data_IF_770568892340
#
_entry.id   IF_770568892340
#
_cell.length_a   1.000
_cell.length_b   1.000
_cell.length_c   1.000
_cell.angle_alpha   90.00
_cell.angle_beta   90.00
_cell.angle_gamma   90.00
#
_symmetry.space_group_name_H-M   'P 1'
#
loop_
_entity.id
_entity.type
_entity.pdbx_description
1 polymer ?
#
# COMPACT_ATOMS: atom_id res chain seq x y z
N UNK A 1 7.31 6.30 31.19
CA UNK A 1 7.03 5.05 31.65
C UNK A 1 7.50 4.23 30.39
N UNK A 2 8.54 3.75 30.93
CA UNK A 2 9.39 2.90 29.77
C UNK A 2 8.44 1.21 29.62
N UNK A 3 8.59 0.69 28.25
CA UNK A 3 8.88 -0.34 27.98
C UNK A 3 9.00 -0.78 26.53
N UNK A 4 10.91 -1.24 26.32
CA UNK A 4 11.48 -1.61 25.45
C UNK A 4 11.34 -2.65 25.70
N UNK A 5 10.02 -3.73 24.54
CA UNK A 5 10.19 -5.31 24.53
C UNK A 5 11.45 -5.56 23.32
N UNK A 6 12.41 -5.75 24.03
CA UNK A 6 13.54 -6.13 23.14
C UNK A 6 13.12 -8.22 22.93
N UNK A 7 12.97 -8.44 21.94
CA UNK A 7 13.05 -9.98 21.93
C UNK A 7 14.03 -10.28 21.40
N UNK A 8 15.09 -10.89 22.21
CA UNK A 8 16.39 -11.64 22.90
C UNK A 8 16.27 -13.00 22.41
N UNK A 9 16.12 -13.22 20.77
CA UNK A 9 16.71 -14.66 20.84
C UNK A 9 17.70 -15.28 21.25
N UNK A 10 17.17 -16.47 21.95
CA UNK A 10 18.46 -17.09 22.41
C UNK A 10 18.56 -18.04 21.20
N UNK A 11 20.03 -18.23 20.94
CA UNK A 11 20.67 -18.49 20.18
C UNK A 11 22.00 -19.17 21.18
N UNK A 12 21.72 -19.86 22.21
CA UNK A 12 23.08 -21.03 22.37
C UNK A 12 23.38 -21.65 21.60
N UNK A 13 24.47 -21.41 20.47
CA UNK A 13 25.61 -22.13 19.54
C UNK A 13 26.91 -21.47 20.26
N UNK A 14 27.75 -21.83 21.28
CA UNK A 14 28.51 -21.90 21.85
C UNK A 14 29.72 -22.85 21.32
N UNK A 15 29.98 -22.35 20.04
CA UNK A 15 30.74 -23.25 19.00
C UNK A 15 31.98 -23.44 20.30
N UNK A 16 32.22 -24.79 21.06
CA UNK A 16 33.70 -25.08 21.81
C UNK A 16 34.81 -25.04 20.42
N UNK A 17 35.77 -24.75 20.70
CA UNK A 17 36.72 -25.06 19.52
C UNK A 17 37.50 -25.79 19.88
N UNK A 18 37.67 -26.50 21.23
CA UNK A 18 38.09 -27.16 22.47
C UNK A 18 38.36 -28.95 22.24
N UNK A 19 37.22 -29.14 20.92
CA UNK A 19 37.19 -30.99 20.99
C UNK A 19 37.45 -31.64 19.70
N UNK A 20 38.70 -30.92 18.98
CA UNK A 20 39.56 -31.72 18.45
C UNK A 20 40.69 -32.24 18.42
N UNK A 21 41.75 -32.10 19.38
CA UNK A 21 43.01 -32.78 19.66
C UNK A 21 42.89 -33.30 20.97
N UNK A 22 41.97 -34.49 20.98
CA UNK A 22 42.25 -35.33 22.59
C UNK A 22 42.56 -36.87 21.95
N UNK A 23 43.70 -36.88 20.69
CA UNK A 23 44.30 -38.25 19.90
C UNK A 23 45.52 -38.31 20.73
N UNK A 24 45.88 -37.69 21.76
CA UNK A 24 47.53 -38.59 22.32
C UNK A 24 46.74 -39.73 23.54
N UNK A 25 46.70 -40.91 23.23
CA UNK A 25 46.39 -41.84 24.03
C UNK A 25 47.86 -42.09 24.29
N UNK A 26 48.41 -41.54 25.68
CA UNK A 26 48.88 -42.40 26.65
C UNK A 26 48.86 -44.25 26.57
N UNK A 27 50.02 -44.33 26.22
CA UNK A 27 50.23 -46.17 26.35
C UNK A 27 51.14 -46.03 27.55
N UNK A 28 49.85 -46.33 28.37
CA UNK A 28 49.46 -46.93 29.87
C UNK A 28 50.58 -48.20 29.72
N UNK A 29 51.68 -48.45 30.55
CA UNK A 29 52.72 -49.91 30.14
C UNK A 29 51.54 -50.52 31.35
N UNK A 30 50.95 -51.30 30.43
CA UNK A 30 50.38 -52.54 31.04
C UNK A 30 51.46 -53.59 31.55
N UNK A 31 52.06 -53.78 32.36
CA UNK A 31 53.19 -55.49 32.41
C UNK A 31 52.31 -56.51 32.40
N UNK A 32 52.73 -56.86 31.15
CA UNK A 32 52.52 -58.28 30.12
C UNK A 32 54.04 -57.99 29.48
N UNK A 33 54.99 -58.90 29.51
CA UNK A 33 56.58 -59.69 29.79
C UNK A 33 56.46 -59.46 27.53
N UNK A 34 56.61 -58.44 27.20
CA UNK A 34 57.09 -57.85 25.94
C UNK A 34 58.64 -58.33 26.09
N UNK A 35 59.53 -59.39 24.91
CA UNK A 35 60.67 -59.34 25.19
C UNK A 35 61.64 -57.74 24.94
N UNK A 36 62.19 -58.02 25.57
CA UNK A 36 62.91 -56.02 26.17
C UNK A 36 63.59 -56.29 25.04
N UNK A 37 63.06 -55.23 23.45
CA UNK A 37 64.31 -55.23 22.54
C UNK A 37 65.44 -55.18 23.38
N UNK A 38 66.66 -55.54 23.15
CA UNK A 38 68.23 -55.55 23.46
C UNK A 38 68.72 -53.48 23.78
N UNK A 39 68.90 -53.08 24.35
CA UNK A 39 69.51 -51.66 24.53
C UNK A 39 70.88 -51.35 23.22
N UNK A 40 71.06 -50.65 22.64
CA UNK A 40 72.05 -50.77 21.69
C UNK A 40 73.54 -51.19 22.37
N UNK A 41 74.03 -50.82 23.81
CA UNK A 41 74.91 -51.29 24.15
C UNK A 41 74.49 -53.27 24.38
N UNK A 42 73.11 -53.55 24.66
CA UNK A 42 73.24 -55.17 24.83
C UNK A 42 73.29 -55.50 23.54
N UNK A 43 72.90 -55.34 22.58
CA UNK A 43 73.45 -55.47 21.25
C UNK A 43 75.48 -55.21 20.77
N UNK A 44 75.79 -54.54 21.42
CA UNK A 44 77.53 -54.70 21.76
C UNK A 44 77.86 -54.89 22.26
N UNK A 45 77.54 -56.60 23.24
CA UNK A 45 77.88 -57.70 23.81
C UNK A 45 78.14 -58.37 22.86
N UNK A 46 79.14 -58.65 22.22
CA UNK A 46 79.70 -60.18 21.68
C UNK A 46 81.16 -60.29 22.32
N UNK A 47 80.89 -61.38 22.71
CA UNK A 47 81.88 -62.53 23.15
C UNK A 47 81.28 -63.35 24.71
N UNK A 48 82.69 -64.39 24.51
CA UNK A 48 82.31 -65.08 25.87
C UNK A 48 82.42 -64.38 27.40
N UNK A 49 83.34 -63.52 27.33
CA UNK A 49 83.99 -62.39 28.41
C UNK A 49 83.18 -61.43 28.09
N UNK A 50 82.25 -60.89 28.94
CA UNK A 50 81.38 -59.19 28.94
C UNK A 50 82.31 -58.73 29.38
N UNK A 51 83.47 -58.09 29.09
CA UNK A 51 84.60 -56.80 29.20
C UNK A 51 83.35 -55.81 28.24
N UNK A 52 82.64 -55.04 29.22
CA UNK A 52 81.83 -53.66 28.76
C UNK A 52 83.00 -52.81 27.95
N UNK A 53 83.06 -52.92 26.67
CA UNK A 53 83.42 -51.77 25.38
C UNK A 53 82.65 -50.65 26.39
N UNK A 54 83.11 -49.86 27.26
CA UNK A 54 82.77 -48.80 27.25
C UNK A 54 83.33 -47.99 26.13
N UNK A 55 82.38 -47.65 24.77
CA UNK A 55 82.79 -46.33 24.03
C UNK A 55 83.27 -45.40 24.95
N UNK A 56 84.46 -45.58 25.23
CA UNK A 56 85.39 -44.23 25.65
C UNK A 56 85.40 -43.01 24.32
N UNK A 57 84.31 -42.62 24.64
CA UNK A 57 83.96 -41.01 24.35
C UNK A 57 85.86 -40.52 23.92
N UNK A 58 86.01 -40.17 23.18
CA UNK A 58 87.40 -39.53 22.89
C UNK A 58 87.01 -37.96 23.40
N UNK A 59 88.74 -37.67 23.97
CA UNK A 59 88.15 -35.74 24.87
C UNK A 59 87.90 -34.97 23.40
N UNK A 60 88.29 -35.03 22.49
CA UNK A 60 87.57 -34.32 21.21
C UNK A 60 86.02 -34.57 20.79
N UNK A 61 85.74 -35.87 20.92
CA UNK A 61 84.17 -35.89 21.02
C UNK A 61 83.24 -35.30 21.92
N UNK A 62 83.48 -34.48 22.83
CA UNK A 62 83.14 -34.20 23.67
C UNK A 62 82.64 -32.78 23.30
N UNK A 63 84.43 -32.12 22.85
CA UNK A 63 83.36 -30.90 22.33
C UNK A 63 82.73 -31.17 21.45
N UNK A 64 82.91 -31.61 20.87
CA UNK A 64 81.59 -32.07 19.52
C UNK A 64 80.45 -31.66 19.61
N UNK A 65 79.89 -32.76 20.49
CA UNK A 65 78.46 -33.05 21.23
C UNK A 65 78.14 -32.08 21.81
N UNK A 66 78.96 -31.30 22.70
CA UNK A 66 78.78 -30.09 23.19
C UNK A 66 78.30 -28.69 22.55
N UNK A 67 78.97 -28.79 21.51
CA UNK A 67 78.67 -28.00 20.50
C UNK A 67 77.40 -27.66 19.83
N UNK A 68 77.26 -29.05 19.41
CA UNK A 68 76.06 -30.03 18.70
C UNK A 68 74.75 -29.65 19.66
N UNK A 69 74.57 -29.77 21.25
CA UNK A 69 73.86 -29.20 21.73
C UNK A 69 73.68 -28.04 21.97
N UNK A 70 74.43 -27.40 21.90
CA UNK A 70 74.27 -25.18 21.66
C UNK A 70 73.37 -25.07 20.72
N UNK A 71 73.96 -25.85 19.63
CA UNK A 71 73.29 -25.34 17.96
C UNK A 71 71.67 -25.96 18.06
N UNK A 72 71.63 -27.33 19.09
CA UNK A 72 69.82 -28.06 18.92
C UNK A 72 69.54 -26.72 19.94
N UNK A 73 69.95 -26.52 21.09
CA UNK A 73 69.34 -25.48 21.66
C UNK A 73 68.98 -23.92 21.46
N UNK A 74 69.60 -23.70 20.44
CA UNK A 74 69.45 -22.53 19.29
C UNK A 74 68.26 -22.61 19.14
N UNK A 75 68.01 -23.82 18.28
CA UNK A 75 66.99 -24.05 17.42
C UNK A 75 65.65 -24.26 17.89
N UNK A 76 65.45 -25.05 19.03
CA UNK A 76 64.64 -25.05 20.10
C UNK A 76 64.34 -23.71 20.77
N UNK A 77 65.09 -22.89 20.58
CA UNK A 77 64.54 -21.97 21.01
C UNK A 77 64.03 -20.81 19.52
N UNK A 78 64.20 -20.83 18.45
CA UNK A 78 63.91 -20.39 17.48
C UNK A 78 62.65 -21.07 16.48
N UNK A 79 62.58 -22.26 17.04
CA UNK A 79 60.76 -23.13 16.63
C UNK A 79 60.04 -22.60 17.70
N UNK A 80 60.43 -22.51 19.04
CA UNK A 80 59.46 -21.78 19.93
C UNK A 80 59.11 -20.44 19.72
N UNK A 81 60.18 -19.70 19.29
CA UNK A 81 59.66 -18.42 18.86
C UNK A 81 59.17 -18.22 17.49
N UNK A 82 59.40 -19.32 16.49
CA UNK A 82 57.96 -18.69 15.44
C UNK A 82 57.09 -19.38 15.40
N UNK A 83 56.66 -20.37 17.01
CA UNK A 83 55.29 -20.62 17.03
C UNK A 83 54.31 -19.68 17.69
N UNK A 84 55.18 -18.65 18.61
CA UNK A 84 54.45 -17.46 18.88
C UNK A 84 54.04 -16.56 17.69
N UNK A 85 55.32 -16.35 17.00
CA UNK A 85 55.05 -15.74 15.86
C UNK A 85 53.81 -16.09 14.42
N UNK A 86 53.82 -17.50 14.46
CA UNK A 86 52.85 -17.91 13.98
C UNK A 86 51.28 -17.63 14.44
N UNK A 87 51.43 -17.82 15.87
CA UNK A 87 50.00 -17.51 16.18
C UNK A 87 49.92 -16.16 16.78
N UNK A 88 51.00 -15.14 16.78
CA UNK A 88 50.60 -13.95 16.68
C UNK A 88 49.59 -13.53 15.33
N UNK A 89 50.33 -13.33 14.25
CA UNK A 89 50.33 -13.53 12.75
C UNK A 89 49.26 -14.39 12.63
N UNK A 90 48.46 -15.39 13.22
CA UNK A 90 47.10 -15.96 12.98
C UNK A 90 46.18 -14.87 13.63
N UNK A 91 46.18 -14.62 14.55
CA UNK A 91 45.45 -13.71 15.81
C UNK A 91 45.14 -12.35 14.93
N UNK A 92 46.44 -12.20 14.39
CA UNK A 92 46.62 -10.26 13.84
C UNK A 92 45.34 -10.74 12.43
N UNK A 93 45.54 -11.97 11.38
CA UNK A 93 44.33 -11.92 10.40
C UNK A 93 43.40 -12.61 10.73
N UNK A 94 43.33 -13.09 11.86
CA UNK A 94 41.56 -13.72 12.12
C UNK A 94 41.06 -11.85 12.44
N UNK A 95 41.84 -11.47 13.45
CA UNK A 95 40.77 -9.79 13.88
C UNK A 95 40.58 -8.62 12.83
N UNK A 96 41.66 -9.01 11.46
CA UNK A 96 41.82 -7.91 10.06
C UNK A 96 40.49 -8.52 9.21
N UNK A 97 40.31 -9.93 9.37
CA UNK A 97 39.25 -10.66 8.72
C UNK A 97 37.50 -10.06 8.97
N UNK A 98 37.62 -10.83 10.54
CA UNK A 98 36.64 -9.89 11.43
C UNK A 98 36.24 -8.49 10.98
N UNK A 99 37.40 -7.71 11.51
CA UNK A 99 36.75 -6.09 11.32
C UNK A 99 36.27 -5.33 9.49
N UNK A 100 37.04 -6.54 8.73
CA UNK A 100 36.59 -6.27 7.49
C UNK A 100 35.14 -6.60 7.04
N UNK A 101 34.96 -8.06 7.74
CA UNK A 101 33.34 -8.54 7.63
C UNK A 101 32.11 -7.63 8.34
N UNK A 102 32.98 -7.33 9.29
CA UNK A 102 31.84 -5.86 10.17
C UNK A 102 31.87 -4.76 9.41
N UNK A 103 32.60 -4.09 8.96
CA UNK A 103 32.18 -3.46 7.94
C UNK A 103 31.32 -2.89 6.94
N UNK A 104 32.13 -4.27 6.00
CA UNK A 104 31.07 -4.72 4.82
C UNK A 104 29.63 -5.04 5.00
N UNK A 105 29.12 -5.75 6.33
CA UNK A 105 27.82 -6.37 7.04
C UNK A 105 27.45 -4.89 7.63
N UNK A 106 27.85 -3.79 7.86
CA UNK A 106 27.56 -2.26 7.96
C UNK A 106 27.07 -1.96 7.06
N UNK A 107 28.39 -1.37 5.75
CA UNK A 107 27.65 -0.66 4.94
C UNK A 107 26.55 -1.38 4.35
N UNK A 108 26.43 -2.71 4.04
CA UNK A 108 25.83 -3.34 3.27
C UNK A 108 23.92 -2.89 3.86
N UNK A 109 23.93 -2.95 5.27
CA UNK A 109 22.82 -2.86 6.35
C UNK A 109 22.04 -1.50 6.16
N UNK A 110 23.14 -0.47 6.90
CA UNK A 110 23.30 0.79 6.04
C UNK A 110 22.54 1.14 4.95
N UNK A 111 22.85 0.68 3.48
CA UNK A 111 22.49 0.84 2.38
C UNK A 111 21.38 0.72 1.95
N UNK A 112 20.93 -0.96 2.55
CA UNK A 112 19.50 -1.22 2.44
C UNK A 112 18.15 -0.62 3.30
N UNK A 113 19.07 0.11 4.95
CA UNK A 113 18.31 1.10 5.13
C UNK A 113 17.80 2.14 4.86
N UNK A 114 18.67 3.01 4.14
CA UNK A 114 18.56 3.97 3.59
C UNK A 114 17.62 3.47 2.06
N UNK A 115 17.94 2.72 0.99
CA UNK A 115 16.94 2.76 0.44
C UNK A 115 15.20 2.04 0.99
N UNK A 116 15.27 1.48 1.88
CA UNK A 116 13.74 1.11 2.71
C UNK A 116 13.29 2.83 2.83
N UNK A 117 13.91 3.54 3.65
CA UNK A 117 13.30 5.06 3.99
C UNK A 117 13.25 5.51 2.93
N UNK A 118 13.31 5.45 1.75
CA UNK A 118 13.20 6.30 0.72
C UNK A 118 12.38 5.81 -0.01
N UNK A 119 12.39 4.29 -0.43
CA UNK A 119 10.96 3.64 -0.60
C UNK A 119 9.55 4.32 0.54
N UNK A 120 10.08 4.34 1.55
CA UNK A 120 8.72 4.61 2.59
C UNK A 120 8.63 5.98 2.24
N UNK A 121 9.36 6.97 2.10
CA UNK A 121 9.27 8.33 1.76
C UNK A 121 8.38 8.56 1.09
N UNK A 122 9.07 7.99 -0.53
CA UNK A 122 7.87 7.73 -2.04
C UNK A 122 6.42 7.42 -1.92
N UNK A 123 6.15 6.42 -0.84
CA UNK A 123 5.02 5.92 -0.99
C UNK A 123 4.51 6.99 0.36
N UNK A 124 4.85 7.53 1.18
CA UNK A 124 3.93 8.65 1.65
C UNK A 124 3.58 9.82 0.94
N UNK A 125 4.62 9.92 0.02
CA UNK A 125 4.30 11.41 -0.68
C UNK A 125 3.49 10.74 -1.65
N UNK A 126 3.38 9.71 -2.16
CA UNK A 126 2.01 8.89 -3.19
C UNK A 126 1.01 8.88 -2.30
N UNK A 127 0.70 8.95 -1.36
CA UNK A 127 -0.51 8.79 -0.73
C UNK A 127 -1.10 10.10 0.07
N UNK A 128 -0.25 11.21 -0.17
CA UNK A 128 -0.53 12.39 0.29
C UNK A 128 -1.00 13.66 -0.90
N UNK A 129 -0.13 12.67 -1.99
CA UNK A 129 -0.98 13.24 -3.26
C UNK A 129 -2.68 13.02 -3.56
N UNK A 130 -2.68 11.63 -3.29
CA UNK A 130 -3.91 11.11 -3.59
C UNK A 130 -4.87 11.44 -2.49
N UNK A 131 -4.29 11.63 -1.32
CA UNK A 131 -5.32 12.57 -0.20
C UNK A 131 -5.60 14.05 -0.77
N UNK A 132 -4.64 14.74 -1.41
CA UNK A 132 -5.14 15.87 -1.52
C UNK A 132 -5.84 16.38 -2.88
N UNK A 133 -5.44 14.84 -3.31
CA UNK A 133 -7.04 14.96 -4.74
C UNK A 133 -7.61 14.67 -4.37
N UNK A 134 -8.37 13.88 -3.43
CA UNK A 134 -9.78 13.62 -3.18
C UNK A 134 -10.11 14.46 -2.10
N UNK A 135 -9.29 14.96 -1.60
CA UNK A 135 -10.12 16.43 -0.84
C UNK A 135 -10.33 17.54 -1.71
N UNK A 136 -9.50 17.74 -2.79
CA UNK A 136 -9.83 18.79 -3.85
C UNK A 136 -11.08 18.32 -4.39
N UNK A 137 -11.48 17.40 -4.95
CA UNK A 137 -12.24 16.84 -5.51
C UNK A 137 -13.56 16.89 -5.27
N UNK A 138 -13.69 16.18 -3.90
CA UNK A 138 -14.84 16.44 -2.76
C UNK A 138 -15.05 17.96 -2.64
N UNK A 139 -13.92 18.68 -2.33
CA UNK A 139 -14.68 20.39 -2.61
C UNK A 139 -14.34 20.91 -4.00
N UNK A 140 -14.76 20.39 -4.85
CA UNK A 140 -15.04 20.72 -6.08
C UNK A 140 -16.39 20.96 -6.01
N UNK A 141 -16.84 19.22 -5.44
CA UNK A 141 -18.28 18.66 -5.97
C UNK A 141 -19.17 19.21 -4.93
N UNK A 142 -18.54 19.65 -3.51
CA UNK A 142 -19.86 20.39 -2.74
C UNK A 142 -19.97 21.84 -3.13
N UNK A 143 -18.70 22.08 -3.96
CA UNK A 143 -19.04 23.88 -4.44
C UNK A 143 -19.91 24.23 -5.58
N UNK A 144 -19.66 22.46 -6.62
CA UNK A 144 -20.50 22.66 -7.92
C UNK A 144 -22.30 22.48 -7.45
N UNK A 145 -22.29 21.47 -6.22
CA UNK A 145 -23.76 21.21 -5.73
C UNK A 145 -24.24 22.35 -5.01
N UNK A 146 -23.31 23.48 -4.08
CA UNK A 146 -23.83 24.84 -3.81
C UNK A 146 -24.44 26.03 -4.70
N UNK A 147 -23.45 25.93 -6.01
CA UNK A 147 -23.66 26.73 -7.16
C UNK A 147 -25.15 26.09 -7.92
N UNK A 148 -25.09 25.11 -7.90
CA UNK A 148 -26.49 24.19 -8.80
C UNK A 148 -27.42 24.83 -8.03
N UNK A 149 -27.35 24.47 -6.73
CA UNK A 149 -28.79 24.72 -5.36
C UNK A 149 -29.12 26.31 -5.70
N UNK A 150 -28.33 27.00 -5.53
CA UNK A 150 -28.56 28.32 -5.29
C UNK A 150 -29.36 29.05 -6.68
N UNK A 151 -28.29 28.56 -7.64
CA UNK A 151 -29.07 28.99 -9.30
C UNK A 151 -30.31 28.24 -9.00
N UNK A 152 -30.78 26.87 -8.87
CA UNK A 152 -32.07 26.84 -8.61
C UNK A 152 -33.16 27.60 -7.80
N UNK A 153 -32.78 27.76 -6.76
CA UNK A 153 -33.65 28.52 -5.52
C UNK A 153 -33.83 30.14 -6.50
N UNK A 154 -32.74 31.12 -7.04
CA UNK A 154 -32.41 31.81 -7.98
C UNK A 154 -33.60 31.88 -9.24
N UNK A 155 -33.90 30.72 -9.49
CA UNK A 155 -34.75 30.44 -10.90
C UNK A 155 -36.32 30.39 -10.17
N UNK A 156 -36.86 29.33 -9.20
CA UNK A 156 -37.80 29.33 -8.80
C UNK A 156 -38.26 31.02 -8.23
N UNK A 157 -37.23 31.66 -7.26
CA UNK A 157 -37.88 32.90 -6.89
C UNK A 157 -37.82 33.71 -8.02
N UNK A 158 -37.13 33.81 -9.36
CA UNK A 158 -37.99 34.34 -10.22
C UNK A 158 -39.09 34.12 -11.26
N UNK A 159 -38.87 32.77 -11.54
CA UNK A 159 -40.55 32.19 -11.43
C UNK A 159 -41.69 33.06 -10.77
N UNK A 160 -41.40 33.11 -9.26
CA UNK A 160 -42.45 33.30 -8.25
C UNK A 160 -42.85 34.62 -8.47
N UNK A 161 -41.85 35.73 -8.76
CA UNK A 161 -41.86 36.87 -8.80
C UNK A 161 -42.72 37.63 -10.11
N UNK A 162 -41.73 36.43 -11.11
CA UNK A 162 -42.95 37.01 -12.71
C UNK A 162 -44.07 36.63 -12.29
N UNK A 163 -44.62 35.86 -11.87
CA UNK A 163 -45.99 35.28 -11.96
C UNK A 163 -46.61 36.36 -10.97
N UNK A 164 -46.56 36.89 -9.72
CA UNK A 164 -46.98 38.07 -9.21
C UNK A 164 -47.06 39.01 -9.92
N UNK A 165 -45.81 39.31 -10.43
CA UNK A 165 -46.07 41.42 -11.61
C UNK A 165 -46.70 40.82 -12.44
N UNK A 166 -46.92 39.46 -12.98
CA UNK A 166 -48.34 39.28 -13.90
C UNK A 166 -49.46 39.80 -13.34
N UNK A 167 -49.72 39.03 -12.36
CA UNK A 167 -51.06 38.97 -11.13
C UNK A 167 -51.31 40.57 -10.92
N UNK A 168 -49.60 41.33 -10.53
CA UNK A 168 -50.22 42.69 -10.18
C UNK A 168 -50.20 43.21 -11.37
N UNK A 169 -49.77 43.17 -12.52
CA UNK A 169 -49.96 43.76 -13.59
C UNK A 169 -51.89 43.59 -14.23
N UNK A 170 -52.39 42.54 -14.03
CA UNK A 170 -54.05 42.66 -14.21
C UNK A 170 -54.60 43.43 -13.45
N UNK A 171 -54.14 43.15 -12.16
CA UNK A 171 -54.97 43.74 -11.67
C UNK A 171 -54.82 45.60 -11.67
N UNK A 172 -53.84 46.00 -11.61
CA UNK A 172 -53.69 47.34 -11.89
C UNK A 172 -54.71 47.26 -13.59
N UNK A 173 -54.30 46.86 -14.79
CA UNK A 173 -55.14 47.39 -16.14
C UNK A 173 -56.78 47.07 -15.65
N UNK A 174 -57.02 46.34 -14.87
CA UNK A 174 -58.52 46.27 -14.48
C UNK A 174 -59.12 47.39 -13.66
N UNK A 175 -58.08 47.92 -12.61
CA UNK A 175 -58.52 49.28 -12.00
C UNK A 175 -58.07 50.17 -12.73
N UNK A 176 -57.45 50.13 -13.83
CA UNK A 176 -57.67 51.23 -14.56
C UNK A 176 -58.82 51.14 -15.73
N UNK A 177 -59.42 50.12 -16.11
CA UNK A 177 -60.31 49.65 -16.63
C UNK A 177 -61.48 50.22 -16.11
N UNK A 178 -61.95 49.93 -14.65
CA UNK A 178 -62.84 50.24 -13.48
C UNK A 178 -62.59 52.26 -13.46
N UNK A 179 -61.22 52.58 -13.69
CA UNK A 179 -61.22 53.95 -13.65
C UNK A 179 -61.89 54.75 -14.43
N UNK A 180 -61.96 54.21 -15.96
CA UNK A 180 -62.06 54.66 -17.11
C UNK A 180 -63.59 54.60 -17.21
N UNK A 181 -63.90 53.41 -16.75
CA UNK A 181 -65.48 53.27 -17.22
C UNK A 181 -66.25 54.50 -15.17
N UNK A 182 -65.39 54.54 -14.39
CA UNK A 182 -65.97 55.82 -13.24
C UNK A 182 -66.11 56.82 -14.19
N UNK A 183 -64.99 57.23 -14.82
CA UNK A 183 -65.19 58.38 -15.89
C UNK A 183 -66.21 58.82 -16.96
N UNK A 184 -66.21 57.66 -17.26
CA UNK A 184 -67.32 57.57 -18.60
C UNK A 184 -68.84 57.69 -17.52
N UNK A 185 -69.27 56.99 -16.65
CA UNK A 185 -70.11 57.23 -15.75
C UNK A 185 -70.46 58.67 -15.14
N UNK A 186 -69.50 58.48 -14.90
CA UNK A 186 -69.55 60.43 -14.27
C UNK A 186 -69.75 61.47 -15.79
N UNK A 187 -69.39 61.39 -16.75
CA UNK A 187 -69.52 62.27 -17.88
C UNK A 187 -71.25 62.12 -18.33
N UNK A 188 -71.66 60.73 -18.26
CA UNK A 188 -73.10 60.44 -18.80
C UNK A 188 -73.82 61.24 -17.51
N UNK A 189 -73.41 60.59 -15.98
CA UNK A 189 -74.01 61.55 -15.06
C UNK A 189 -74.30 63.33 -15.47
N UNK A 190 -72.97 63.32 -16.15
CA UNK A 190 -72.68 65.02 -16.01
C UNK A 190 -74.05 65.47 -16.84
N UNK A 191 -73.97 64.78 -18.43
CA UNK A 191 -75.06 64.61 -19.46
C UNK A 191 -76.12 64.87 -18.67
N UNK A 192 -76.40 63.53 -17.93
CA UNK A 192 -77.96 63.55 -17.75
C UNK A 192 -78.56 64.75 -16.54
N UNK A 193 -77.67 65.12 -15.53
CA UNK A 193 -78.10 66.07 -14.91
C UNK A 193 -78.10 67.65 -15.95
N UNK A 194 -77.60 67.96 -17.14
CA UNK A 194 -77.61 68.97 -17.86
C UNK A 194 -78.98 68.49 -18.35
N UNK A 195 -79.28 67.38 -18.83
CA UNK A 195 -80.47 67.53 -19.58
C UNK A 195 -81.70 67.20 -18.70
N UNK A 196 -81.61 66.79 -17.21
CA UNK A 196 -82.49 67.00 -16.23
C UNK A 196 -82.85 68.14 -15.41
N UNK A 197 -81.47 69.49 -15.92
CA UNK A 197 -81.74 71.17 -15.57
C UNK A 197 -82.83 71.30 -16.89
N UNK A 198 -82.18 70.73 -18.09
CA UNK A 198 -82.92 71.62 -19.37
C UNK A 198 -84.04 70.99 -19.20
N UNK A 199 -84.86 69.55 -18.79
CA UNK A 199 -86.67 69.27 -18.57
C UNK A 199 -86.92 69.86 -17.61
N UNK A 200 -86.15 70.34 -16.55
CA UNK A 200 -86.66 70.70 -15.41
C UNK A 200 -86.72 72.44 -16.13
N UNK A 201 -86.39 72.83 -16.75
CA UNK A 201 -86.19 74.01 -17.22
C UNK A 201 -87.77 74.01 -18.21
N UNK A 202 -87.71 72.85 -18.80
CA UNK A 202 -89.04 72.63 -19.76
C UNK A 202 -89.76 71.78 -19.34
N UNK A 203 -89.96 71.42 -18.18
CA UNK A 203 -90.81 70.50 -17.43
C UNK A 203 -91.37 71.52 -16.12
N UNK A 204 -91.48 72.97 -16.28
CA UNK A 204 -92.23 73.41 -16.45
C UNK A 204 -93.89 73.48 -16.97
N UNK A 205 -93.60 72.62 -17.88
CA UNK A 205 -94.73 72.05 -19.20
C UNK A 205 -94.81 70.92 -18.76
N UNK A 206 -95.69 69.85 -18.11
CA UNK A 206 -96.02 68.04 -18.00
C UNK A 206 -94.61 67.21 -17.50
N UNK A 207 -95.32 66.72 -16.58
CA UNK A 207 -95.49 65.85 -15.52
C UNK A 207 -95.96 64.91 -16.21
N UNK A 208 -95.33 63.33 -16.47
CA UNK A 208 -96.42 62.09 -16.04
C UNK A 208 -95.58 60.85 -16.80
N UNK A 209 -95.17 60.09 -15.85
CA UNK A 209 -95.60 57.84 -16.28
C UNK A 209 -94.08 57.07 -16.57
N UNK A 210 -93.94 56.41 -15.65
CA UNK A 210 -93.97 55.02 -15.66
C UNK A 210 -92.51 54.82 -16.55
N UNK A 211 -91.52 53.89 -15.61
CA UNK A 211 -91.15 52.57 -14.79
C UNK A 211 -91.30 50.94 -15.91
N UNK A 212 -90.35 50.83 -15.34
CA UNK A 212 -89.90 48.89 -14.63
C UNK A 212 -89.53 48.13 -16.44
N UNK A 213 -89.11 47.17 -16.44
CA UNK A 213 -88.10 46.31 -15.45
C UNK A 213 -87.44 44.82 -16.24
N UNK A 214 -87.02 44.29 -15.52
CA UNK A 214 -86.43 42.73 -15.95
C UNK A 214 -85.93 42.20 -16.94
N UNK A 215 -84.70 41.33 -16.77
CA UNK A 215 -84.87 39.75 -16.22
C UNK A 215 -83.58 39.32 -16.42
N UNK A 216 -82.76 38.39 -15.13
CA UNK A 216 -81.59 37.59 -14.98
C UNK A 216 -82.10 36.09 -15.15
N UNK A 217 -81.49 35.35 -15.59
CA UNK A 217 -81.45 33.86 -16.10
C UNK A 217 -80.42 33.15 -15.31
N UNK A 218 -81.08 31.94 -14.47
CA UNK A 218 -80.07 30.91 -13.86
C UNK A 218 -78.96 30.14 -14.68
N UNK A 219 -78.20 29.89 -14.34
CA UNK A 219 -77.03 28.99 -14.76
C UNK A 219 -77.06 27.75 -14.11
N UNK A 220 -77.01 26.13 -14.75
CA UNK A 220 -77.31 25.04 -14.05
C UNK A 220 -75.94 24.66 -13.44
N UNK A 221 -76.44 24.09 -11.95
CA UNK A 221 -75.38 23.36 -10.98
C UNK A 221 -74.56 22.16 -11.67
N UNK A 222 -73.09 22.35 -11.32
CA UNK A 222 -72.32 21.72 -11.44
C UNK A 222 -72.20 20.29 -10.65
N UNK A 223 -71.95 19.06 -11.24
CA UNK A 223 -72.14 17.93 -10.50
C UNK A 223 -70.61 17.58 -9.64
N UNK A 224 -70.52 17.27 -8.07
CA UNK A 224 -69.28 17.62 -7.55
C UNK A 224 -68.19 16.34 -7.44
N UNK A 225 -68.88 14.96 -7.75
CA UNK A 225 -68.64 13.89 -7.82
C UNK A 225 -67.54 13.67 -8.74
N UNK A 226 -68.74 14.07 -9.84
CA UNK A 226 -67.34 13.92 -11.47
C UNK A 226 -66.24 14.66 -11.32
N UNK A 227 -65.81 15.68 -10.78
CA UNK A 227 -64.58 16.78 -10.73
C UNK A 227 -63.98 15.94 -10.12
N UNK A 228 -63.87 15.31 -8.71
CA UNK A 228 -63.62 14.29 -7.33
C UNK A 228 -62.82 13.10 -8.35
N UNK A 229 -63.56 12.64 -9.23
CA UNK A 229 -63.11 11.28 -9.79
C UNK A 229 -62.37 12.07 -11.07
N UNK A 230 -62.47 13.12 -11.78
CA UNK A 230 -61.26 13.73 -12.69
C UNK A 230 -60.04 13.89 -11.89
N UNK A 231 -59.74 14.13 -10.68
CA UNK A 231 -58.78 14.77 -10.10
C UNK A 231 -58.13 13.38 -9.34
N UNK A 232 -58.87 12.07 -9.22
CA UNK A 232 -58.31 11.12 -8.92
C UNK A 232 -57.64 10.75 -10.01
N UNK A 233 -58.61 10.59 -11.39
CA UNK A 233 -57.75 9.65 -12.86
C UNK A 233 -56.43 10.63 -12.98
N UNK A 234 -56.27 12.03 -12.86
CA UNK A 234 -55.39 12.80 -13.09
C UNK A 234 -54.07 12.57 -12.32
N UNK A 235 -54.40 11.96 -10.34
CA UNK A 235 -52.86 11.73 -9.69
C UNK A 235 -53.07 10.20 -10.44
N UNK A 236 -53.33 9.83 -10.62
CA UNK A 236 -53.10 7.81 -11.02
C UNK A 236 -51.95 8.36 -12.33
N UNK A 237 -52.54 8.71 -13.09
CA UNK A 237 -51.70 9.19 -14.45
C UNK A 237 -50.59 9.44 -13.88
N UNK A 238 -50.03 10.89 -13.20
CA UNK A 238 -49.16 11.16 -12.62
C UNK A 238 -48.16 10.19 -12.13
N UNK A 239 -48.85 9.54 -11.20
CA UNK A 239 -48.49 8.51 -10.45
C UNK A 239 -47.83 7.42 -11.38
N UNK A 240 -48.10 7.12 -11.98
CA UNK A 240 -47.96 6.02 -13.31
C UNK A 240 -46.54 6.49 -14.30
N UNK A 241 -46.87 7.90 -14.32
CA UNK A 241 -45.78 8.54 -15.40
C UNK A 241 -44.25 8.30 -14.38
N UNK A 242 -44.64 8.69 -13.47
CA UNK A 242 -43.25 8.89 -12.06
C UNK A 242 -43.12 7.47 -12.16
N UNK A 243 -43.54 6.40 -11.99
CA UNK A 243 -43.27 4.68 -11.53
C UNK A 243 -42.67 4.47 -12.88
N UNK A 244 -42.70 4.65 -14.39
CA UNK A 244 -42.66 4.46 -15.43
C UNK A 244 -40.64 5.06 -15.53
N UNK A 245 -40.66 6.28 -15.12
CA UNK A 245 -39.32 7.30 -15.35
C UNK A 245 -38.09 6.45 -14.62
N UNK A 246 -39.29 6.16 -13.23
CA UNK A 246 -37.69 5.41 -12.36
C UNK A 246 -37.42 3.90 -12.56
N UNK A 247 -38.85 3.29 -13.04
CA UNK A 247 -38.51 1.93 -13.92
C UNK A 247 -37.41 2.13 -15.08
N UNK A 248 -36.96 3.36 -15.81
CA UNK A 248 -36.58 3.33 -16.80
C UNK A 248 -34.80 3.52 -16.30
N UNK A 249 -35.20 4.55 -15.45
CA UNK A 249 -33.77 5.06 -14.57
C UNK A 249 -33.43 3.76 -14.09
N UNK A 250 -33.79 2.42 -13.81
CA UNK A 250 -33.54 1.59 -12.70
C UNK A 250 -32.66 0.58 -13.80
N UNK A 251 -33.37 0.34 -15.20
CA UNK A 251 -33.08 0.08 -15.86
C UNK A 251 -31.56 0.24 -16.49
N UNK A 252 -31.70 1.66 -16.77
CA UNK A 252 -30.20 2.16 -16.96
C UNK A 252 -28.78 1.99 -16.05
N UNK A 253 -29.22 1.91 -15.01
CA UNK A 253 -28.28 1.69 -13.80
C UNK A 253 -27.99 0.16 -13.95
N UNK A 254 -28.99 -0.47 -14.25
CA UNK A 254 -28.51 -1.98 -14.47
C UNK A 254 -27.79 -2.19 -15.49
N UNK A 255 -27.99 -2.07 -16.76
CA UNK A 255 -26.98 -2.18 -18.11
C UNK A 255 -26.19 -1.60 -17.83
N UNK A 256 -25.43 -0.29 -16.68
CA UNK A 256 -24.46 -0.04 -16.68
C UNK A 256 -23.49 -0.95 -15.50
N UNK A 257 -24.06 -0.84 -14.60
CA UNK A 257 -23.67 -2.20 -13.58
C UNK A 257 -23.61 -3.80 -14.32
N UNK A 258 -23.88 -4.03 -15.76
CA UNK A 258 -23.67 -5.29 -16.37
C UNK A 258 -22.66 -4.77 -16.81
N UNK A 259 -22.34 -3.95 -17.51
CA UNK A 259 -21.77 -3.21 -18.49
C UNK A 259 -19.91 -3.98 -17.19
N UNK A 260 -20.00 -2.56 -16.31
CA UNK A 260 -19.10 -2.50 -15.43
C UNK A 260 -18.79 -4.14 -14.81
N UNK A 261 -19.38 -5.02 -14.81
CA UNK A 261 -19.52 -6.56 -14.30
C UNK A 261 -18.76 -7.43 -15.42
N UNK A 262 -19.05 -7.48 -16.47
CA UNK A 262 -18.31 -7.79 -17.58
C UNK A 262 -16.71 -7.37 -17.91
N UNK A 263 -16.74 -5.99 -17.97
CA UNK A 263 -15.24 -5.37 -17.56
C UNK A 263 -14.51 -5.50 -16.41
N UNK A 264 -14.52 -5.78 -15.38
CA UNK A 264 -14.03 -6.80 -14.58
C UNK A 264 -13.84 -7.79 -14.73
N UNK A 265 -14.87 -8.51 -15.15
CA UNK A 265 -14.44 -9.75 -15.01
C UNK A 265 -13.19 -10.25 -15.94
N UNK A 266 -13.70 -9.61 -17.26
CA UNK A 266 -12.46 -9.95 -18.51
C UNK A 266 -11.00 -8.96 -17.25
N UNK A 267 -10.65 -7.75 -17.16
CA UNK A 267 -9.50 -7.52 -16.03
C UNK A 267 -9.06 -8.60 -14.94
N UNK A 268 -10.13 -9.39 -14.32
CA UNK A 268 -9.95 -10.61 -13.70
C UNK A 268 -9.19 -11.21 -14.17
N UNK A 269 -9.65 -12.19 -15.28
CA UNK A 269 -9.21 -12.96 -16.03
C UNK A 269 -7.72 -12.59 -16.69
N UNK A 270 -7.18 -11.88 -17.29
CA UNK A 270 -5.70 -11.15 -17.41
C UNK A 270 -5.26 -11.38 -16.56
N UNK A 271 -5.14 -10.68 -15.02
CA UNK A 271 -5.11 -10.74 -13.81
C UNK A 271 -4.29 -12.15 -13.71
N UNK A 272 -5.73 -13.19 -14.03
CA UNK A 272 -5.15 -14.46 -13.55
C UNK A 272 -4.32 -15.19 -14.30
N UNK A 273 -4.43 -14.74 -15.52
CA UNK A 273 -3.19 -15.46 -16.64
C UNK A 273 -1.81 -14.90 -16.51
N UNK A 274 -1.92 -13.48 -15.96
CA UNK A 274 -0.36 -12.72 -15.77
C UNK A 274 0.25 -13.63 -14.36
N UNK A 275 -0.77 -14.00 -13.90
CA UNK A 275 -0.01 -14.63 -12.42
C UNK A 275 0.45 -15.91 -12.86
N UNK A 276 -0.53 -16.38 -13.12
CA UNK A 276 0.15 -17.81 -13.67
C UNK A 276 1.44 -17.48 -14.79
N UNK A 277 1.56 -16.66 -15.25
CA UNK A 277 2.78 -16.87 -16.34
C UNK A 277 3.67 -16.88 -15.05
N UNK A 278 3.63 -15.79 -14.36
CA UNK A 278 4.55 -15.39 -13.07
C UNK A 278 5.22 -16.67 -12.09
N UNK A 279 4.26 -16.99 -11.93
CA UNK A 279 4.57 -18.82 -11.43
C UNK A 279 5.21 -19.36 -11.82
N UNK A 280 4.91 -19.53 -13.42
CA UNK A 280 5.80 -20.27 -14.22
C UNK A 280 7.43 -19.86 -14.75
N UNK A 281 7.12 -18.75 -14.70
CA UNK A 281 8.77 -18.13 -14.71
C UNK A 281 9.61 -18.60 -13.73
N UNK A 282 9.00 -17.91 -12.44
CA UNK A 282 9.90 -18.27 -10.86
C UNK A 282 9.55 -19.90 -11.11
N UNK A 283 8.93 -20.94 -11.35
CA UNK A 283 9.60 -22.37 -11.21
C UNK A 283 10.75 -22.47 -12.60
N UNK A 284 10.86 -22.04 -13.50
CA UNK A 284 11.74 -22.56 -14.70
C UNK A 284 13.05 -21.46 -14.07
N UNK A 285 13.15 -20.63 -13.20
CA UNK A 285 14.26 -20.05 -13.03
C UNK A 285 15.08 -20.37 -11.38
N UNK A 286 14.04 -21.03 -10.87
CA UNK A 286 14.50 -21.90 -10.05
C UNK A 286 14.96 -22.98 -10.18
N UNK A 287 14.39 -24.08 -11.24
CA UNK A 287 14.68 -24.92 -11.98
C UNK A 287 16.30 -24.67 -12.49
N UNK A 288 16.37 -24.05 -12.77
CA UNK A 288 18.16 -23.08 -13.77
C UNK A 288 19.12 -23.03 -13.13
N UNK A 289 18.44 -22.30 -11.73
CA UNK A 289 19.42 -21.91 -10.45
C UNK A 289 20.08 -23.17 -9.61
N UNK A 290 19.19 -24.27 -9.87
CA UNK A 290 19.05 -25.75 -9.12
C UNK A 290 20.53 -26.31 -9.89
N UNK A 291 19.83 -26.22 -11.42
CA UNK A 291 20.87 -26.94 -12.44
C UNK A 291 22.45 -26.08 -12.17
N UNK A 292 22.63 -25.25 -12.17
CA UNK A 292 23.72 -24.26 -12.04
C UNK A 292 24.48 -24.31 -10.53
N UNK A 293 23.69 -24.81 -9.46
CA UNK A 293 24.38 -24.99 -8.36
C UNK A 293 24.69 -26.62 -8.51
N UNK A 294 24.11 -27.87 -9.29
CA UNK A 294 24.84 -28.91 -9.22
C UNK A 294 25.85 -29.11 -10.54
N UNK A 295 26.00 -28.28 -11.19
CA UNK A 295 26.93 -27.97 -12.14
C UNK A 295 28.23 -27.30 -11.71
N UNK A 296 27.79 -26.19 -10.71
CA UNK A 296 29.28 -25.76 -9.97
C UNK A 296 29.89 -26.55 -9.28
N UNK A 297 28.77 -27.32 -8.39
CA UNK A 297 29.03 -28.58 -7.19
C UNK A 297 30.04 -29.67 -8.24
N UNK A 298 29.64 -29.73 -9.12
CA UNK A 298 30.36 -31.34 -9.90
C UNK A 298 31.61 -30.44 -10.34
N UNK A 299 31.92 -29.29 -11.17
CA UNK A 299 33.02 -28.30 -10.76
C UNK A 299 34.01 -28.62 -9.96
N UNK A 300 33.79 -28.11 -8.72
CA UNK A 300 34.47 -28.22 -7.27
C UNK A 300 34.99 -29.34 -7.03
N UNK A 301 33.59 -30.94 -7.42
CA UNK A 301 34.20 -32.07 -6.83
C UNK A 301 35.82 -32.37 -7.58
N UNK A 302 35.36 -32.31 -9.05
CA UNK A 302 36.43 -32.55 -10.03
C UNK A 302 37.95 -31.75 -9.68
N UNK A 303 37.23 -30.26 -9.16
CA UNK A 303 38.93 -29.23 -8.76
C UNK A 303 39.57 -30.45 -7.77
N UNK A 304 38.82 -30.57 -6.59
CA UNK A 304 39.45 -31.31 -5.42
C UNK A 304 39.80 -32.59 -5.58
N UNK A 305 39.64 -33.51 -6.93
CA UNK A 305 40.09 -35.01 -7.22
C UNK A 305 41.31 -34.32 -8.09
N UNK A 306 41.78 -33.82 -8.50
CA UNK A 306 42.36 -33.11 -9.66
C UNK A 306 43.63 -32.62 -8.58
N UNK A 307 43.08 -32.24 -7.21
CA UNK A 307 44.02 -31.32 -6.27
C UNK A 307 44.99 -32.88 -5.48
N UNK A 308 43.80 -33.84 -5.13
CA UNK A 308 44.21 -34.90 -4.42
C UNK A 308 45.08 -35.73 -5.31
N UNK A 309 44.75 -35.93 -6.59
CA UNK A 309 45.50 -36.76 -7.49
C UNK A 309 46.90 -35.92 -7.79
N UNK A 310 47.26 -35.16 -7.64
CA UNK A 310 48.39 -34.32 -7.84
C UNK A 310 49.31 -34.62 -6.39
N UNK A 311 48.66 -34.55 -5.00
CA UNK A 311 49.50 -34.99 -4.12
C UNK A 311 49.66 -35.64 -3.70
N UNK A 312 49.90 -37.16 -4.78
CA UNK A 312 49.74 -38.31 -4.35
C UNK A 312 50.76 -38.97 -5.35
N UNK A 313 51.77 -38.16 -6.16
CA UNK A 313 52.29 -38.29 -7.26
C UNK A 313 53.74 -37.69 -6.82
#
# INVERSE_FOLDING_TARGET
MAHEASATVQSTNVFNPNTMFQGLVMYKSVGVGTPKRPSLADQQKIGFFSLDRGSQTELTEVLDLKEMTEVIQILLQDVETLRKDINVTKHVMQADYEAKLQEKSLDLYCRINDKVAALEKMHEDRIDVIRKAYRQQLSDAISRVAVLYNKNLENKISKVKKKQDRESGKVDEKYRDLQNQIQKDEAVIHMLRLQLQQYQQNTFIDDQMLDEESVVSESPEINPELEELRERVVDLEDKSQRLQEQLENKKKETYKISNDMIALKEQLQKEKNFVKQLQNDKLELKQSMEQSKVSNKRLIDDEVEDFNFKDCA
#
